data_IF_349751218507
#
_entry.id   IF_349751218507
#
_cell.length_a   1.000
_cell.length_b   1.000
_cell.length_c   1.000
_cell.angle_alpha   90.00
_cell.angle_beta   90.00
_cell.angle_gamma   90.00
#
_symmetry.space_group_name_H-M   'P 1'
#
loop_
_entity.id
_entity.type
_entity.pdbx_description
1 polymer ?
#
# COMPACT_ATOMS: atom_id res chain seq x y z
N UNK A 1 31.77 50.61 -19.55
CA UNK A 1 31.51 49.71 -19.17
C UNK A 1 29.68 49.70 -18.60
N UNK A 2 29.44 48.29 -18.50
CA UNK A 2 28.08 47.75 -18.64
C UNK A 2 27.98 46.75 -17.52
N UNK A 3 26.72 47.14 -16.38
CA UNK A 3 26.86 45.69 -15.51
C UNK A 3 26.09 44.49 -16.10
N UNK A 4 26.46 43.52 -15.97
CA UNK A 4 25.81 41.95 -16.14
C UNK A 4 24.79 41.70 -15.10
N UNK A 5 23.64 40.88 -15.40
CA UNK A 5 22.53 41.05 -14.69
C UNK A 5 22.89 39.72 -14.02
N UNK A 6 22.22 39.93 -12.88
CA UNK A 6 22.76 38.55 -11.29
C UNK A 6 21.78 37.71 -11.80
N UNK A 7 22.05 36.02 -11.69
CA UNK A 7 21.53 34.88 -11.82
C UNK A 7 20.81 35.08 -10.61
N UNK A 8 19.39 34.69 -10.71
CA UNK A 8 18.20 34.60 -9.80
C UNK A 8 18.37 32.90 -9.69
N UNK A 9 18.50 31.94 -8.55
CA UNK A 9 18.81 30.53 -8.09
C UNK A 9 16.87 30.24 -8.38
N UNK A 10 16.82 29.53 -9.27
CA UNK A 10 15.54 28.83 -9.50
C UNK A 10 15.74 27.56 -8.90
N UNK A 11 14.20 27.39 -8.55
CA UNK A 11 14.09 25.83 -8.23
C UNK A 11 14.45 24.77 -9.22
N UNK A 12 15.24 23.75 -8.79
CA UNK A 12 15.59 22.49 -9.94
C UNK A 12 14.31 21.55 -10.16
N UNK A 13 13.55 21.99 -10.58
CA UNK A 13 12.18 20.96 -11.09
C UNK A 13 12.99 20.20 -11.51
N UNK A 14 12.32 18.58 -11.48
CA UNK A 14 12.36 17.29 -11.92
C UNK A 14 11.56 17.23 -13.08
N UNK A 15 11.92 17.97 -14.13
CA UNK A 15 10.61 18.01 -15.37
C UNK A 15 11.53 17.82 -16.69
N UNK A 16 12.23 17.02 -16.81
CA UNK A 16 12.77 16.63 -18.20
C UNK A 16 13.20 15.11 -18.26
N UNK A 17 12.19 14.32 -19.26
CA UNK A 17 12.57 12.93 -19.21
C UNK A 17 11.00 11.77 -19.33
N UNK A 18 9.74 12.22 -18.77
CA UNK A 18 8.65 12.00 -18.49
C UNK A 18 8.38 11.83 -19.61
N UNK A 19 8.09 11.51 -20.77
CA UNK A 19 6.77 11.32 -21.77
C UNK A 19 5.64 10.32 -20.91
N UNK A 20 4.34 11.15 -21.00
CA UNK A 20 3.25 9.96 -20.26
C UNK A 20 2.86 9.00 -21.71
N UNK A 21 3.03 8.16 -21.21
CA UNK A 21 2.53 7.38 -21.88
C UNK A 21 1.01 7.98 -21.81
N UNK A 22 0.40 7.46 -22.83
CA UNK A 22 -1.26 8.13 -22.97
C UNK A 22 -2.15 6.83 -21.94
N UNK A 23 -2.46 7.59 -20.86
CA UNK A 23 -2.96 7.03 -19.93
C UNK A 23 -4.39 6.37 -20.11
N UNK A 24 -4.81 5.51 -20.31
CA UNK A 24 -6.67 5.04 -19.91
C UNK A 24 -7.09 5.68 -18.71
N UNK A 25 -7.66 6.66 -19.07
CA UNK A 25 -7.97 7.19 -17.86
C UNK A 25 -9.49 5.92 -16.69
N UNK A 26 -8.77 5.97 -15.90
CA UNK A 26 -9.26 4.48 -15.08
C UNK A 26 -10.21 5.14 -13.96
N UNK A 27 -11.41 4.99 -14.09
CA UNK A 27 -12.69 5.61 -12.53
C UNK A 27 -12.31 4.25 -11.82
N UNK A 28 -10.91 5.18 -10.57
CA UNK A 28 -10.92 4.34 -9.31
C UNK A 28 -12.30 4.13 -8.78
N UNK A 29 -12.48 2.93 -8.17
CA UNK A 29 -14.07 2.89 -7.28
C UNK A 29 -13.57 3.27 -6.12
N UNK A 30 -13.54 4.20 -5.39
CA UNK A 30 -13.46 4.88 -4.47
C UNK A 30 -14.06 4.22 -2.94
N UNK A 31 -13.57 3.71 -1.68
CA UNK A 31 -14.02 2.87 -0.61
C UNK A 31 -13.54 3.29 0.73
N UNK A 32 -14.45 3.69 1.44
CA UNK A 32 -14.52 3.41 3.00
C UNK A 32 -15.90 3.57 3.00
N UNK A 33 -16.15 1.93 3.37
CA UNK A 33 -17.97 1.58 3.27
C UNK A 33 -18.28 1.49 1.85
N UNK A 34 -19.12 0.62 1.59
CA UNK A 34 -20.20 0.11 0.41
C UNK A 34 -19.26 0.94 -1.09
N UNK A 35 -19.17 0.64 -2.06
CA UNK A 35 -19.77 1.36 -3.38
C UNK A 35 -21.14 2.21 -2.97
N UNK A 36 -22.54 1.98 -2.70
CA UNK A 36 -22.86 3.12 -2.28
C UNK A 36 -22.31 4.67 -1.63
N UNK A 37 -21.25 4.53 -0.55
CA UNK A 37 -20.46 5.43 0.19
C UNK A 37 -19.91 6.22 -0.69
N UNK A 38 -18.93 5.91 -1.31
CA UNK A 38 -18.71 5.88 -2.94
C UNK A 38 -19.67 7.14 -3.32
N UNK A 39 -20.69 6.28 -4.24
CA UNK A 39 -21.72 7.31 -4.91
C UNK A 39 -22.33 8.39 -4.59
N UNK A 40 -22.68 8.15 -2.43
CA UNK A 40 -22.87 9.16 -2.28
C UNK A 40 -22.41 10.26 -1.99
N UNK A 41 -20.77 9.92 -1.72
CA UNK A 41 -19.46 11.17 -1.97
C UNK A 41 -19.45 12.09 -3.30
N UNK A 42 -19.26 11.40 -4.34
CA UNK A 42 -19.41 11.43 -5.62
C UNK A 42 -20.46 12.82 -5.73
N UNK A 43 -21.90 11.88 -5.18
CA UNK A 43 -23.05 13.27 -5.63
C UNK A 43 -22.66 14.67 -4.66
N UNK A 44 -22.21 14.20 -3.50
CA UNK A 44 -21.56 15.23 -2.81
C UNK A 44 -20.20 16.17 -3.29
N UNK A 45 -19.55 16.13 -4.93
CA UNK A 45 -18.74 16.30 -5.01
C UNK A 45 -17.71 16.25 -4.62
N UNK A 46 -17.28 14.65 -4.26
CA UNK A 46 -15.65 13.91 -4.20
C UNK A 46 -15.14 13.88 -5.47
N UNK A 47 -14.02 14.01 -6.03
CA UNK A 47 -13.29 13.74 -7.05
C UNK A 47 -13.62 11.73 -7.45
N UNK A 48 -13.69 11.75 -8.85
CA UNK A 48 -13.76 10.41 -9.62
C UNK A 48 -13.21 9.85 -10.12
N UNK A 49 -12.02 10.51 -10.16
CA UNK A 49 -10.54 10.13 -11.68
C UNK A 49 -9.43 10.19 -10.71
N UNK A 50 -9.20 8.93 -11.10
CA UNK A 50 -7.56 8.67 -10.37
C UNK A 50 -6.51 9.23 -11.63
N UNK A 51 -5.97 9.98 -12.08
CA UNK A 51 -4.57 10.00 -13.07
C UNK A 51 -3.38 9.45 -12.38
N UNK A 52 -3.12 8.23 -13.42
CA UNK A 52 -1.53 7.45 -13.09
C UNK A 52 -0.76 7.71 -14.06
N UNK A 53 0.74 7.45 -13.75
CA UNK A 53 1.98 8.19 -13.91
C UNK A 53 2.81 6.69 -13.21
N UNK A 54 3.82 6.76 -14.49
CA UNK A 54 5.05 5.62 -14.61
C UNK A 54 5.99 6.70 -14.85
N UNK A 55 7.07 6.77 -13.86
CA UNK A 55 8.25 7.40 -13.96
C UNK A 55 9.16 6.85 -12.56
N UNK A 56 10.33 6.03 -12.54
CA UNK A 56 11.39 5.98 -11.92
C UNK A 56 9.98 5.24 -10.04
N UNK A 57 9.12 4.33 -10.95
CA UNK A 57 8.02 4.39 -9.93
C UNK A 57 6.59 4.92 -10.57
N UNK A 58 5.73 3.98 -9.80
CA UNK A 58 4.44 4.61 -10.23
C UNK A 58 3.57 5.23 -9.24
N UNK A 59 2.95 6.00 -9.52
CA UNK A 59 2.50 7.16 -8.74
C UNK A 59 1.11 7.53 -9.46
N UNK A 60 -0.09 8.30 -8.43
CA UNK A 60 -0.89 8.42 -8.50
C UNK A 60 -1.47 9.81 -8.27
N UNK A 61 -2.33 10.37 -8.42
CA UNK A 61 -3.36 12.15 -8.22
C UNK A 61 -4.92 11.64 -8.50
N UNK A 62 -5.51 12.25 -7.14
CA UNK A 62 -7.25 12.17 -7.43
C UNK A 62 -7.72 13.54 -7.80
N UNK A 63 -8.37 13.74 -9.01
CA UNK A 63 -8.64 14.97 -9.05
C UNK A 63 -10.27 14.78 -10.24
N UNK A 64 -10.61 15.64 -11.17
CA UNK A 64 -11.60 15.62 -11.67
C UNK A 64 -11.16 15.65 -13.61
N UNK A 65 -11.54 14.98 -14.09
CA UNK A 65 -10.94 14.91 -15.51
C UNK A 65 -12.13 15.00 -16.65
N UNK A 66 -12.19 16.10 -17.38
CA UNK A 66 -12.97 17.20 -18.56
C UNK A 66 -12.51 16.04 -19.54
N UNK A 67 -13.19 15.12 -20.65
CA UNK A 67 -11.99 14.47 -21.66
C UNK A 67 -12.15 15.75 -22.74
N UNK A 68 -12.88 16.70 -22.98
CA UNK A 68 -12.86 17.42 -23.85
C UNK A 68 -13.68 16.95 -24.97
N UNK A 69 -13.90 17.25 -26.19
CA UNK A 69 -14.61 17.30 -27.76
C UNK A 69 -13.59 15.80 -27.87
N UNK A 70 -14.50 14.72 -28.61
CA UNK A 70 -13.60 13.86 -29.55
C UNK A 70 -12.43 14.87 -30.31
N UNK A 71 -11.48 13.48 -30.11
CA UNK A 71 -10.30 13.50 -30.49
C UNK A 71 -9.38 14.76 -29.85
N UNK A 72 -9.40 15.92 -28.99
CA UNK A 72 -9.22 16.61 -28.16
C UNK A 72 -7.97 15.97 -27.18
N UNK A 73 -7.20 16.83 -26.44
CA UNK A 73 -6.79 16.51 -25.34
C UNK A 73 -7.73 16.66 -24.56
N UNK A 74 -8.04 15.86 -23.51
CA UNK A 74 -8.68 16.49 -22.21
C UNK A 74 -8.00 17.06 -21.12
N UNK A 75 -8.88 17.48 -19.86
CA UNK A 75 -7.98 18.26 -18.91
C UNK A 75 -7.47 17.19 -17.26
N UNK A 76 -6.77 17.64 -16.94
CA UNK A 76 -7.36 16.92 -15.07
C UNK A 76 -6.89 17.74 -14.43
N UNK A 77 -7.55 18.26 -13.20
CA UNK A 77 -7.80 19.27 -12.69
C UNK A 77 -7.48 18.65 -11.15
N UNK A 78 -7.23 19.91 -9.78
CA UNK A 78 -7.79 19.29 -8.59
C UNK A 78 -9.00 19.56 -8.29
N UNK A 79 -9.75 18.61 -7.74
CA UNK A 79 -10.88 18.64 -7.62
C UNK A 79 -10.87 19.76 -6.16
N UNK A 80 -12.04 20.93 -5.88
CA UNK A 80 -12.21 21.80 -5.28
C UNK A 80 -12.37 21.06 -3.57
N UNK A 81 -11.85 21.67 -2.77
CA UNK A 81 -11.42 21.36 -1.44
C UNK A 81 -10.41 19.73 -1.70
N UNK A 82 -10.08 19.46 -2.21
CA UNK A 82 -8.97 18.24 -2.61
C UNK A 82 -8.11 18.64 -3.69
N UNK A 83 -7.56 19.55 -3.12
CA UNK A 83 -6.10 20.09 -3.75
C UNK A 83 -5.14 18.92 -3.29
N UNK A 84 -4.91 19.03 -1.54
CA UNK A 84 -3.71 17.84 -1.01
C UNK A 84 -3.84 16.67 -1.65
N UNK A 85 -4.64 16.20 -2.18
CA UNK A 85 -4.48 15.01 -3.31
C UNK A 85 -4.35 15.12 -4.49
N UNK A 86 -4.37 16.02 -5.13
CA UNK A 86 -3.59 16.20 -6.39
C UNK A 86 -2.44 15.87 -6.80
N UNK A 87 -1.41 16.38 -5.30
CA UNK A 87 -0.31 15.93 -5.12
C UNK A 87 0.14 14.63 -5.63
N UNK A 88 1.15 14.38 -6.39
CA UNK A 88 1.62 12.94 -6.85
C UNK A 88 1.61 12.17 -5.22
N UNK A 89 1.20 10.92 -5.08
CA UNK A 89 1.43 9.93 -3.64
C UNK A 89 2.00 8.35 -4.98
N UNK A 90 2.82 7.74 -4.22
CA UNK A 90 3.44 6.23 -4.95
C UNK A 90 2.00 5.21 -4.56
N UNK A 91 1.74 4.67 -5.39
CA UNK A 91 1.13 3.44 -5.97
C UNK A 91 1.24 2.63 -4.57
N UNK A 92 2.19 2.33 -4.19
CA UNK A 92 3.31 1.34 -3.83
C UNK A 92 4.98 2.06 -3.80
N UNK A 93 5.37 1.57 -2.31
CA UNK A 93 6.07 2.44 -2.12
C UNK A 93 7.66 1.97 -2.67
N UNK A 94 7.71 0.85 -3.26
CA UNK A 94 9.13 0.17 -3.39
C UNK A 94 9.67 -0.36 -4.72
N UNK A 95 9.78 -1.63 -4.94
CA UNK A 95 10.22 -2.48 -6.42
C UNK A 95 8.97 -2.76 -7.20
N UNK A 96 8.10 -1.32 -7.44
CA UNK A 96 6.69 -1.61 -7.60
C UNK A 96 6.72 -1.06 -9.44
N UNK A 97 6.55 -1.55 -10.12
CA UNK A 97 6.51 -0.39 -11.42
C UNK A 97 5.53 -1.28 -12.55
N UNK A 98 5.24 -0.32 -13.86
CA UNK A 98 4.48 -0.39 -14.98
C UNK A 98 3.00 -0.98 -14.44
N UNK A 99 2.60 -1.24 -13.49
CA UNK A 99 0.85 -1.24 -12.93
C UNK A 99 -0.37 -0.85 -13.85
N UNK A 100 -0.91 -1.70 -13.69
CA UNK A 100 -2.36 -1.37 -14.83
C UNK A 100 -3.52 -1.79 -13.45
N UNK A 101 -4.75 -1.37 -13.13
CA UNK A 101 -6.04 -1.60 -12.74
C UNK A 101 -6.74 -2.26 -13.84
N UNK A 102 -7.55 -2.86 -13.46
CA UNK A 102 -8.86 -3.22 -14.27
C UNK A 102 -9.96 -3.61 -13.48
N UNK A 103 -11.00 -3.70 -14.14
CA UNK A 103 -12.08 -4.10 -13.46
C UNK A 103 -12.45 -5.33 -13.62
N UNK A 104 -13.35 -6.03 -12.42
CA UNK A 104 -13.42 -7.96 -12.56
C UNK A 104 -14.13 -8.34 -11.57
N UNK A 105 -15.10 -9.10 -12.04
CA UNK A 105 -16.27 -9.83 -11.31
C UNK A 105 -15.77 -9.84 -9.61
N UNK A 106 -16.27 -10.26 -8.45
CA UNK A 106 -16.33 -10.48 -7.09
C UNK A 106 -17.00 -11.57 -6.82
N UNK A 107 -16.41 -12.91 -5.81
CA UNK A 107 -16.81 -14.02 -5.72
C UNK A 107 -18.65 -14.10 -5.56
N UNK A 108 -19.00 -12.81 -4.97
CA UNK A 108 -20.05 -12.63 -4.75
C UNK A 108 -21.36 -11.80 -5.98
N UNK A 109 -20.68 -12.08 -7.41
CA UNK A 109 -21.24 -11.69 -8.42
C UNK A 109 -21.07 -9.70 -8.43
N UNK A 110 -20.37 -9.35 -8.08
CA UNK A 110 -20.31 -7.55 -8.07
C UNK A 110 -19.69 -7.47 -8.91
N UNK A 111 -18.59 -6.08 -8.89
CA UNK A 111 -17.38 -6.18 -9.26
C UNK A 111 -16.25 -4.81 -8.30
N UNK A 112 -15.21 -5.11 -9.07
CA UNK A 112 -14.01 -4.50 -8.06
C UNK A 112 -13.19 -4.34 -9.07
N UNK A 113 -11.76 -3.44 -8.80
CA UNK A 113 -11.05 -2.67 -9.40
C UNK A 113 -9.93 -3.51 -9.08
N UNK A 114 -8.62 -4.40 -9.81
CA UNK A 114 -7.76 -4.85 -9.34
C UNK A 114 -6.70 -4.26 -9.71
N UNK A 115 -5.69 -3.86 -9.18
CA UNK A 115 -4.47 -3.39 -9.72
C UNK A 115 -3.44 -4.72 -9.55
N UNK A 116 -2.53 -4.86 -10.77
CA UNK A 116 -1.54 -5.21 -10.54
C UNK A 116 -0.37 -4.35 -11.34
N UNK A 117 1.21 -5.10 -10.49
CA UNK A 117 1.94 -4.84 -11.67
C UNK A 117 3.67 -5.62 -11.23
N UNK A 118 4.33 -5.04 -12.46
CA UNK A 118 5.73 -5.74 -11.91
C UNK A 118 6.52 -5.43 -10.83
N UNK A 119 6.64 -6.77 -10.54
CA UNK A 119 7.80 -6.39 -9.01
C UNK A 119 9.24 -6.80 -9.48
N UNK A 120 9.66 -5.74 -9.59
CA UNK A 120 11.38 -5.62 -9.72
C UNK A 120 12.19 -6.20 -8.97
N UNK A 121 12.41 -7.32 -8.53
CA UNK A 121 13.41 -8.19 -7.66
C UNK A 121 14.22 -8.68 -8.34
N UNK A 122 15.37 -8.46 -7.73
CA UNK A 122 16.67 -10.08 -8.59
C UNK A 122 16.44 -11.46 -8.27
N UNK A 123 16.81 -12.20 -8.18
CA UNK A 123 17.35 -12.06 -10.16
C UNK A 123 16.22 -12.74 -10.87
N UNK A 124 14.86 -12.34 -10.77
CA UNK A 124 14.35 -12.91 -11.80
C UNK A 124 13.18 -11.67 -10.78
N UNK A 125 12.12 -10.69 -12.00
CA UNK A 125 11.57 -9.90 -11.73
C UNK A 125 10.14 -11.25 -11.59
N UNK A 126 9.08 -10.18 -11.55
CA UNK A 126 7.71 -10.94 -11.04
C UNK A 126 6.83 -9.73 -11.13
N UNK A 127 4.94 -10.40 -11.41
CA UNK A 127 4.18 -9.79 -10.84
C UNK A 127 3.72 -9.66 -9.53
N UNK A 128 3.53 -8.91 -8.68
CA UNK A 128 2.52 -8.87 -7.97
C UNK A 128 1.58 -10.06 -7.66
N UNK A 129 1.65 -10.08 -6.47
CA UNK A 129 0.10 -10.71 -6.12
C UNK A 129 -1.03 -9.70 -6.65
N UNK A 130 -2.43 -10.13 -6.96
CA UNK A 130 -2.87 -9.43 -7.36
C UNK A 130 -4.16 -8.71 -6.09
N UNK A 131 -4.35 -7.35 -6.35
CA UNK A 131 -4.60 -6.47 -5.17
C UNK A 131 -5.78 -5.46 -5.48
N UNK A 132 -7.29 -5.72 -4.91
CA UNK A 132 -8.25 -5.05 -4.98
C UNK A 132 -7.90 -3.58 -4.35
N UNK A 133 -8.20 -2.75 -5.23
CA UNK A 133 -7.40 -1.21 -5.27
C UNK A 133 -8.60 -0.43 -5.00
N UNK A 134 -8.54 0.31 -3.79
CA UNK A 134 -9.43 1.83 -3.95
C UNK A 134 -9.34 2.85 -3.35
N UNK A 135 -9.62 3.78 -2.51
CA UNK A 135 -9.34 5.25 -2.49
C UNK A 135 -10.57 5.43 -1.05
N UNK A 136 -9.73 5.60 0.36
CA UNK A 136 -10.53 5.92 1.21
C UNK A 136 -10.68 7.30 1.71
N UNK A 137 -11.74 8.33 1.10
CA UNK A 137 -12.12 9.13 1.18
C UNK A 137 -11.87 10.06 2.36
N UNK A 138 -11.35 9.59 3.91
CA UNK A 138 -11.35 10.01 4.87
C UNK A 138 -9.68 10.15 5.18
N UNK A 139 -9.49 8.92 5.23
CA UNK A 139 -7.65 8.65 4.96
C UNK A 139 -7.15 9.69 3.72
N UNK A 140 -7.75 10.00 2.85
CA UNK A 140 -7.45 10.58 1.49
C UNK A 140 -5.87 10.23 0.40
N UNK A 141 -6.00 8.38 0.65
CA UNK A 141 -5.55 7.68 0.62
C UNK A 141 -6.08 6.34 -0.36
N UNK A 142 -5.09 6.06 -1.37
CA UNK A 142 -5.49 4.76 -2.41
C UNK A 142 -5.70 3.76 -1.08
N UNK A 143 -6.43 2.86 -0.84
CA UNK A 143 -6.64 1.87 0.07
C UNK A 143 -6.66 0.86 -0.76
N UNK A 144 -6.01 -0.45 -0.28
CA UNK A 144 -5.64 -1.43 -0.97
C UNK A 144 -5.41 -2.90 0.05
N UNK A 145 -6.40 -4.11 -0.20
CA UNK A 145 -6.67 -5.20 0.11
C UNK A 145 -5.77 -6.64 -1.02
N UNK A 146 -5.46 -7.79 -0.40
CA UNK A 146 -5.20 -8.62 -1.62
C UNK A 146 -6.25 -9.08 -1.76
N UNK A 147 -6.55 -9.80 -3.05
CA UNK A 147 -7.78 -10.22 -3.62
C UNK A 147 -8.60 -11.59 -2.36
N UNK A 148 -9.61 -11.52 -2.13
CA UNK A 148 -10.58 -13.01 -1.26
C UNK A 148 -9.80 -14.25 -1.52
N UNK A 149 -9.51 -14.13 -3.02
CA UNK A 149 -9.26 -15.31 -3.49
C UNK A 149 -7.94 -16.14 -2.97
N UNK A 150 -7.15 -15.37 -2.57
CA UNK A 150 -5.36 -15.86 -1.70
C UNK A 150 -6.09 -16.48 -0.99
N UNK A 151 -7.01 -16.26 0.12
CA UNK A 151 -7.38 -17.48 1.27
C UNK A 151 -7.43 -18.90 0.46
N UNK A 152 -7.70 -19.31 -0.68
CA UNK A 152 -7.75 -20.41 -1.01
C UNK A 152 -6.55 -21.35 -1.29
N UNK A 153 -5.59 -20.05 -1.33
CA UNK A 153 -3.87 -20.74 -1.51
C UNK A 153 -3.31 -21.40 0.10
N UNK A 154 -4.29 -20.48 1.49
CA UNK A 154 -3.56 -20.71 2.75
C UNK A 154 -3.85 -22.25 3.39
N UNK A 155 -2.97 -22.74 3.66
CA UNK A 155 -3.07 -24.16 4.66
C UNK A 155 -3.57 -23.73 5.35
N UNK A 156 -3.57 -24.49 6.90
CA UNK A 156 -3.93 -24.37 8.63
C UNK A 156 -2.64 -23.14 8.89
N UNK A 157 -3.54 -22.26 9.46
CA UNK A 157 -2.54 -21.73 10.46
C UNK A 157 -1.32 -22.34 11.15
N UNK A 158 -0.31 -21.43 10.88
CA UNK A 158 1.00 -22.01 11.61
C UNK A 158 1.30 -21.68 13.12
N UNK A 159 0.32 -20.48 13.41
CA UNK A 159 0.51 -19.77 14.60
C UNK A 159 -1.29 -18.77 14.52
N UNK A 160 -1.94 -18.94 15.36
CA UNK A 160 -3.21 -18.29 15.61
C UNK A 160 -3.18 -17.82 17.30
N UNK A 161 -3.17 -16.57 17.77
CA UNK A 161 -3.35 -16.04 19.09
C UNK A 161 -4.10 -14.45 19.05
N UNK A 162 -4.69 -14.24 20.15
CA UNK A 162 -5.19 -12.88 20.64
C UNK A 162 -4.57 -13.01 22.09
N UNK A 163 -4.85 -11.46 22.30
CA UNK A 163 -4.83 -10.92 23.48
C UNK A 163 -3.15 -11.13 23.70
N UNK A 164 -2.53 -11.59 22.92
CA UNK A 164 -0.68 -11.05 23.25
C UNK A 164 -0.11 -10.20 23.95
N UNK A 165 0.05 -10.45 24.98
CA UNK A 165 0.89 -9.14 25.79
C UNK A 165 2.52 -8.80 25.14
N UNK A 166 2.76 -7.50 24.48
CA UNK A 166 3.68 -7.56 23.79
C UNK A 166 4.83 -6.50 24.87
N UNK A 167 5.49 -6.91 25.66
CA UNK A 167 6.70 -6.76 26.80
C UNK A 167 8.08 -7.07 26.06
N UNK A 168 8.57 -5.89 25.48
CA UNK A 168 9.74 -6.00 24.63
C UNK A 168 9.59 -7.23 23.41
N UNK A 169 10.64 -8.02 23.23
CA UNK A 169 10.09 -8.78 21.96
C UNK A 169 9.91 -10.42 22.36
N UNK A 170 8.37 -10.55 21.47
CA UNK A 170 7.74 -12.06 22.10
C UNK A 170 8.80 -12.78 20.51
N UNK A 171 8.85 -13.85 21.12
CA UNK A 171 8.99 -14.42 20.20
C UNK A 171 7.68 -16.03 19.61
N UNK A 172 7.00 -15.83 18.85
CA UNK A 172 5.99 -16.71 18.55
C UNK A 172 6.14 -18.08 18.36
N UNK A 173 7.16 -19.09 18.23
CA UNK A 173 7.32 -19.83 17.99
C UNK A 173 7.24 -20.66 16.78
N UNK A 174 7.26 -19.78 15.52
CA UNK A 174 7.05 -20.38 14.55
C UNK A 174 7.81 -21.36 13.76
N UNK A 175 7.49 -22.32 13.67
CA UNK A 175 9.06 -23.33 12.75
C UNK A 175 9.56 -22.97 11.78
N UNK A 176 10.83 -23.26 11.88
CA UNK A 176 11.69 -23.31 11.17
C UNK A 176 11.11 -23.63 9.62
N UNK A 177 11.22 -23.02 8.39
CA UNK A 177 11.19 -23.27 6.83
C UNK A 177 9.27 -22.55 6.70
N UNK A 178 8.87 -22.57 7.61
CA UNK A 178 7.48 -21.78 7.40
C UNK A 178 7.46 -20.19 6.84
N UNK A 179 8.14 -19.48 7.38
CA UNK A 179 8.63 -18.60 7.07
C UNK A 179 9.11 -17.92 5.61
N UNK A 180 9.52 -19.16 4.63
CA UNK A 180 9.83 -18.93 3.40
C UNK A 180 8.73 -18.70 2.70
N UNK A 181 7.18 -18.97 2.93
CA UNK A 181 6.25 -18.58 2.30
C UNK A 181 4.81 -19.08 3.20
N UNK A 182 4.80 -17.51 3.28
CA UNK A 182 3.87 -17.47 4.09
C UNK A 182 3.29 -16.27 4.53
N UNK A 183 1.64 -16.37 4.68
CA UNK A 183 0.96 -14.98 4.99
C UNK A 183 1.02 -14.52 6.75
N UNK A 184 1.38 -13.45 6.96
CA UNK A 184 1.47 -13.12 8.30
C UNK A 184 0.30 -11.87 9.12
N UNK A 185 -0.81 -12.25 9.56
CA UNK A 185 -1.57 -11.01 9.27
C UNK A 185 -1.82 -11.00 11.31
N UNK A 186 -1.71 -9.69 11.50
CA UNK A 186 -1.26 -9.42 13.34
C UNK A 186 -2.11 -7.61 13.44
N UNK A 187 -2.58 -7.83 14.00
CA UNK A 187 -3.11 -6.43 14.55
C UNK A 187 -2.97 -5.80 16.06
N UNK A 188 -2.61 -4.96 15.96
CA UNK A 188 -1.92 -4.22 17.31
C UNK A 188 -3.01 -3.19 17.81
N UNK A 189 -3.47 -3.10 19.08
CA UNK A 189 -4.14 -2.18 19.55
C UNK A 189 -3.29 -1.06 19.76
N UNK A 190 -4.06 0.19 19.19
CA UNK A 190 -3.13 1.59 19.78
C UNK A 190 -2.48 1.89 20.94
N UNK A 191 -1.05 1.66 21.13
CA UNK A 191 -1.28 1.86 23.39
C UNK A 191 -1.83 3.35 23.18
N UNK A 192 -1.62 3.67 24.16
CA UNK A 192 -2.27 5.10 25.37
C UNK A 192 -0.83 5.63 25.23
N UNK A 193 0.47 5.46 24.72
CA UNK A 193 1.72 6.30 25.24
C UNK A 193 1.98 6.32 23.66
N UNK A 194 3.33 7.00 23.45
CA UNK A 194 3.78 6.85 22.55
C UNK A 194 5.10 5.34 22.16
N UNK A 195 4.71 5.13 21.12
CA UNK A 195 5.56 3.48 21.00
C UNK A 195 6.09 3.46 19.71
N UNK A 196 7.42 2.06 19.57
CA UNK A 196 7.24 1.46 18.82
C UNK A 196 7.09 -0.06 18.53
N UNK A 197 6.15 -0.75 17.69
CA UNK A 197 5.50 -2.09 17.69
C UNK A 197 5.98 -2.74 16.51
N UNK A 198 5.57 -3.48 16.25
CA UNK A 198 5.84 -4.25 14.95
C UNK A 198 6.46 -5.75 14.79
N UNK A 199 7.26 -6.57 14.17
CA UNK A 199 6.96 -7.47 13.79
C UNK A 199 7.92 -7.80 12.94
N UNK A 200 8.96 -9.10 13.23
CA UNK A 200 10.10 -9.32 12.69
C UNK A 200 9.52 -10.65 11.94
N UNK A 201 9.68 -11.39 10.53
CA UNK A 201 9.41 -12.57 9.98
C UNK A 201 10.96 -12.83 9.35
N UNK A 202 11.36 -14.23 9.60
CA UNK A 202 12.66 -14.91 9.48
C UNK A 202 13.82 -14.41 10.12
N UNK A 203 15.15 -14.79 9.48
CA UNK A 203 16.24 -14.37 9.70
C UNK A 203 16.87 -15.04 11.52
N UNK A 204 17.67 -15.46 11.46
CA UNK A 204 18.72 -15.84 12.27
C UNK A 204 19.22 -13.61 13.75
N UNK A 205 19.25 -13.53 14.09
CA UNK A 205 19.53 -12.88 15.03
C UNK A 205 20.77 -11.87 14.80
N UNK A 206 21.36 -12.46 13.21
CA UNK A 206 22.59 -12.05 12.14
C UNK A 206 21.39 -10.88 10.86
N UNK A 207 20.14 -10.54 11.20
CA UNK A 207 19.65 -9.85 10.48
C UNK A 207 19.16 -10.26 9.11
N UNK A 208 19.07 -11.37 8.96
CA UNK A 208 18.51 -11.90 7.45
C UNK A 208 17.07 -11.79 7.35
N UNK A 209 16.24 -10.55 8.19
CA UNK A 209 14.92 -11.24 8.48
C UNK A 209 14.38 -10.10 8.05
N UNK A 210 12.72 -9.96 7.79
CA UNK A 210 12.08 -8.48 7.07
C UNK A 210 11.68 -8.02 8.50
N UNK A 211 11.52 -6.88 8.91
CA UNK A 211 11.42 -5.83 10.40
C UNK A 211 10.80 -4.91 9.90
N UNK A 212 9.39 -5.52 10.24
CA UNK A 212 8.22 -3.95 10.46
C UNK A 212 8.69 -3.39 11.52
N UNK A 213 8.14 -2.22 11.62
CA UNK A 213 7.87 -1.42 12.93
C UNK A 213 7.36 -0.13 12.57
N UNK A 214 6.13 0.31 13.33
CA UNK A 214 4.91 1.68 13.30
C UNK A 214 5.54 2.52 14.62
N UNK A 215 6.18 3.76 14.21
CA UNK A 215 6.71 4.80 15.17
C UNK A 215 5.36 5.34 15.50
N UNK A 216 4.92 5.34 16.86
CA UNK A 216 3.35 5.48 16.88
C UNK A 216 3.65 7.15 17.80
N UNK A 217 2.87 8.01 17.98
CA UNK A 217 2.61 8.99 18.83
C UNK A 217 1.21 9.12 19.31
N UNK A 218 1.25 9.16 20.93
CA UNK A 218 -0.17 9.03 21.07
C UNK A 218 -0.92 10.44 20.50
N UNK A 219 -2.09 9.67 20.26
CA UNK A 219 -3.20 10.95 19.51
C UNK A 219 -2.73 11.96 18.18
N UNK A 220 -1.58 11.41 17.47
CA UNK A 220 -1.12 11.61 16.39
C UNK A 220 -1.86 11.48 15.17
N UNK A 221 -2.38 12.30 14.06
CA UNK A 221 -2.88 11.84 12.92
C UNK A 221 -2.35 11.39 11.99
N UNK A 222 -0.86 10.81 12.38
CA UNK A 222 -0.27 10.00 11.17
C UNK A 222 0.95 9.24 12.63
N UNK A 223 1.57 7.89 11.90
CA UNK A 223 2.57 6.86 12.57
C UNK A 223 3.67 6.73 11.52
N UNK A 224 4.84 6.86 11.59
CA UNK A 224 5.56 6.58 10.67
C UNK A 224 5.86 5.20 10.53
N UNK A 225 6.02 4.81 9.19
CA UNK A 225 5.65 2.77 9.09
C UNK A 225 7.23 2.49 8.94
N UNK A 226 8.20 1.70 9.24
CA UNK A 226 8.99 0.88 8.60
C UNK A 226 8.34 -0.83 8.50
N UNK A 227 9.44 -1.60 7.68
CA UNK A 227 9.13 -3.03 7.19
C UNK A 227 10.01 -3.05 6.00
N UNK A 228 10.95 -3.02 6.28
CA UNK A 228 13.01 -3.16 5.87
C UNK A 228 13.70 -2.60 5.07
N UNK A 229 13.77 -1.40 4.98
CA UNK A 229 14.37 -0.28 3.83
C UNK A 229 14.14 0.59 3.22
N UNK A 230 12.78 0.66 3.14
CA UNK A 230 11.66 2.17 2.13
C UNK A 230 11.31 2.72 3.53
N UNK A 231 10.58 3.79 3.38
CA UNK A 231 9.50 4.65 4.65
C UNK A 231 8.18 4.75 4.25
N UNK A 232 7.14 4.85 5.18
CA UNK A 232 6.28 5.39 4.71
C UNK A 232 5.62 6.12 5.76
N UNK A 233 4.10 7.25 5.70
CA UNK A 233 3.45 7.84 6.98
C UNK A 233 2.18 6.79 6.24
N UNK A 234 1.43 6.32 7.45
CA UNK A 234 0.46 6.04 7.75
C UNK A 234 -0.71 6.42 8.58
N UNK A 235 -1.79 7.46 7.76
CA UNK A 235 -2.44 8.83 7.96
C UNK A 235 -3.44 7.61 9.14
N UNK A 236 -3.96 8.29 10.32
CA UNK A 236 -4.53 7.76 11.54
C UNK A 236 -5.85 8.34 11.30
N UNK A 237 -7.25 7.99 11.16
CA UNK A 237 -8.61 8.47 11.96
C UNK A 237 -8.57 8.62 13.40
N UNK A 238 -9.78 9.67 13.68
CA UNK A 238 -9.75 9.35 15.48
C UNK A 238 -10.52 9.01 15.66
N UNK A 239 -11.51 7.77 15.15
CA UNK A 239 -11.72 6.40 15.56
C UNK A 239 -11.05 4.80 15.45
N UNK A 240 -9.95 5.16 14.88
CA UNK A 240 -9.34 3.82 14.69
C UNK A 240 -8.34 3.60 16.30
N UNK A 241 -8.79 2.30 16.48
CA UNK A 241 -8.18 1.90 17.97
C UNK A 241 -7.27 0.98 17.88
N UNK A 242 -7.13 0.13 16.63
CA UNK A 242 -5.94 -0.75 15.81
C UNK A 242 -5.17 -0.69 14.54
N UNK A 243 -3.85 -0.86 14.68
CA UNK A 243 -3.39 -0.76 13.27
C UNK A 243 -2.86 -2.47 12.93
N UNK A 244 -4.04 -2.72 12.03
CA UNK A 244 -3.17 -3.90 11.09
C UNK A 244 -1.77 -4.26 10.48
N UNK A 245 -0.60 -5.03 10.67
CA UNK A 245 0.36 -5.27 9.93
C UNK A 245 0.15 -6.94 9.27
N UNK A 246 -0.56 -6.32 8.00
CA UNK A 246 -0.43 -7.84 7.45
C UNK A 246 1.03 -8.01 6.62
N UNK A 247 1.48 -8.76 6.52
CA UNK A 247 3.31 -9.28 5.73
C UNK A 247 2.93 -10.78 4.88
N UNK A 248 3.15 -10.80 3.70
CA UNK A 248 3.56 -11.73 2.32
C UNK A 248 5.20 -11.72 2.31
N UNK A 249 5.89 -13.36 3.04
CA UNK A 249 6.98 -13.94 2.20
C UNK A 249 6.96 -14.61 1.60
N UNK A 250 7.61 -14.72 0.72
CA UNK A 250 7.90 -15.67 -0.76
C UNK A 250 9.65 -16.66 -0.32
N UNK A 251 9.14 -17.31 -1.12
CA UNK A 251 10.84 -17.99 -1.10
C UNK A 251 11.84 -17.44 -2.82
N UNK A 252 12.16 -16.82 -1.87
CA UNK A 252 13.67 -16.29 -3.00
C UNK A 252 15.47 -17.51 -2.25
N UNK A 253 15.90 -17.37 -3.51
CA UNK A 253 17.32 -18.49 -3.26
C UNK A 253 18.50 -17.55 -1.81
N UNK A 254 18.23 -16.77 -2.10
CA UNK A 254 19.15 -15.89 -1.49
C UNK A 254 18.66 -14.95 -0.08
N UNK A 255 19.06 -14.27 0.77
CA UNK A 255 18.62 -13.96 1.96
C UNK A 255 18.15 -12.33 1.72
N UNK A 256 16.93 -12.14 1.92
CA UNK A 256 16.54 -10.81 1.46
C UNK A 256 16.88 -9.27 1.52
N UNK A 257 17.89 -9.02 0.66
CA UNK A 257 19.15 -7.88 1.09
C UNK A 257 18.16 -6.73 0.30
N UNK A 258 16.79 -6.93 0.21
CA UNK A 258 15.48 -5.39 0.28
C UNK A 258 14.71 -6.23 0.87
N UNK A 259 13.96 -5.35 1.78
CA UNK A 259 12.38 -5.31 2.00
C UNK A 259 12.04 -4.60 2.19
N UNK A 260 10.80 -4.12 1.92
CA UNK A 260 9.84 -3.18 1.61
C UNK A 260 8.62 -2.77 1.99
N UNK A 261 8.57 -1.02 2.61
CA UNK A 261 7.99 -0.81 3.66
C UNK A 261 6.66 -0.23 2.58
N UNK A 262 5.66 -0.77 3.10
CA UNK A 262 5.06 -0.40 2.14
C UNK A 262 3.72 -0.24 2.49
N UNK A 263 2.33 0.73 1.75
CA UNK A 263 1.39 0.41 2.04
C UNK A 263 0.97 0.04 0.62
N UNK A 264 1.41 -1.92 1.08
CA UNK A 264 1.23 -3.31 -0.24
C UNK A 264 2.57 -3.16 -0.97
N UNK A 265 3.37 -4.41 -1.47
CA UNK A 265 3.56 -5.75 -1.22
C UNK A 265 4.75 -6.81 -1.46
N UNK A 266 5.78 -6.49 -0.11
CA UNK A 266 6.36 -7.21 0.33
C UNK A 266 5.49 -7.45 1.49
N UNK A 267 4.31 -8.19 1.79
CA UNK A 267 3.10 -7.40 1.74
C UNK A 267 2.35 -7.26 3.32
N UNK A 268 3.55 -6.19 3.68
CA UNK A 268 3.12 -5.35 4.70
C UNK A 268 1.99 -4.18 4.30
N UNK A 269 0.60 -4.34 4.81
CA UNK A 269 -0.45 -3.61 4.54
C UNK A 269 -0.13 -2.81 6.10
N UNK A 270 -0.12 -1.50 6.54
CA UNK A 270 -0.70 -0.98 7.05
C UNK A 270 -1.79 -0.54 7.13
N UNK A 271 -3.11 -1.08 7.43
CA UNK A 271 -4.67 -0.34 7.55
C UNK A 271 -5.44 -0.52 9.25
N UNK A 272 -4.91 0.76 9.09
CA UNK A 272 -5.94 1.21 10.30
C UNK A 272 -7.56 0.71 10.44
N UNK A 273 -7.59 0.05 11.54
CA UNK A 273 -9.34 -0.35 11.14
C UNK A 273 -9.72 -0.09 13.14
N UNK A 274 -10.86 -0.04 12.60
CA UNK A 274 -12.11 0.02 13.32
C UNK A 274 -13.28 -1.63 14.13
N UNK A 275 -12.86 -2.74 13.16
CA UNK A 275 -13.01 -3.87 13.51
C UNK A 275 -11.94 -4.39 13.51
N UNK A 276 -12.01 -5.64 14.57
CA UNK A 276 -11.29 -6.59 15.13
C UNK A 276 -11.58 -7.98 14.15
N UNK A 277 -10.70 -7.78 12.84
CA UNK A 277 -10.87 -9.56 12.25
C UNK A 277 -9.50 -10.55 12.70
N UNK A 278 -9.63 -11.86 12.46
CA UNK A 278 -9.13 -13.03 13.11
C UNK A 278 -7.86 -12.75 12.74
N UNK A 279 -6.77 -12.68 13.72
CA UNK A 279 -5.21 -12.29 13.41
C UNK A 279 -4.55 -14.17 13.29
N UNK A 280 -3.84 -14.28 12.22
CA UNK A 280 -3.40 -15.58 12.25
C UNK A 280 -2.36 -15.55 11.29
N UNK A 281 -1.10 -16.35 11.70
CA UNK A 281 0.15 -16.43 10.59
C UNK A 281 0.06 -17.87 9.88
N UNK A 282 0.18 -17.89 8.81
CA UNK A 282 -0.41 -18.99 7.76
C UNK A 282 0.66 -19.56 6.77
N UNK A 283 1.20 -20.61 6.87
CA UNK A 283 2.04 -21.30 6.04
C UNK A 283 0.72 -21.46 4.26
N UNK A 284 1.84 -21.48 3.76
CA UNK A 284 1.42 -21.88 2.57
C UNK A 284 1.46 -23.34 2.28
N UNK A 285 0.95 -24.39 1.54
CA UNK A 285 1.84 -25.46 1.46
C UNK A 285 3.29 -25.59 0.59
N UNK A 286 4.55 -26.41 0.65
CA UNK A 286 5.32 -26.58 0.12
C UNK A 286 4.79 -26.89 -1.90
N UNK A 287 5.17 -26.07 -3.08
CA UNK A 287 5.11 -26.15 -4.08
C UNK A 287 5.53 -27.65 -4.57
N UNK A 288 5.31 -28.45 -4.66
CA UNK A 288 5.33 -30.08 -5.41
C UNK A 288 6.83 -29.70 -6.17
N UNK A 289 7.64 -30.45 -6.03
CA UNK A 289 8.83 -30.21 -6.76
C UNK A 289 9.21 -30.93 -7.93
#
# INVERSE_FOLDING_TARGET
RVPAPRRHAGQRGCARGCRAASSASSRLQLVAGTEAAYEEARRAGMPDTVHKTSCGGDWWQLGSYDPGAPRSVGSFKPTPGWEDVFAQKRIDQGNFYASKDNEYPTLAGGKRRINWGWATVPPASAQTLPREVTFNAEARALQQYPIEEIAGLRAAAAFDRRGVAVRGSVGLGVPAGVARQAELLVSFALPSESATFGVRIGGSSSGDGIGCSVNYTAGAANASVACGGVRDSLPLLARETSVELRVFAGAGRDPPRSAEIRSRSRCCICTPTTLPFPSSAIAFPPAAA
#
